data_IF_798758351625
#
_entry.id   IF_798758351625
#
_cell.length_a   1.000
_cell.length_b   1.000
_cell.length_c   1.000
_cell.angle_alpha   90.00
_cell.angle_beta   90.00
_cell.angle_gamma   90.00
#
_symmetry.space_group_name_H-M   'P 1'
#
loop_
_entity.id
_entity.type
_entity.pdbx_description
1 polymer ?
#
# COMPACT_ATOMS: atom_id res chain seq x y z
N UNK A 1 3.80 -30.93 21.47
CA UNK A 1 4.16 -29.30 21.22
C UNK A 1 3.55 -28.67 19.91
N UNK A 2 2.32 -27.59 20.07
CA UNK A 2 1.82 -27.15 18.86
C UNK A 2 2.62 -25.98 18.44
N UNK A 3 3.14 -26.39 17.12
CA UNK A 3 3.65 -24.94 16.52
C UNK A 3 2.78 -23.92 16.51
N UNK A 4 2.97 -23.12 17.02
CA UNK A 4 2.41 -22.16 16.66
C UNK A 4 2.14 -21.52 15.44
N UNK A 5 1.03 -21.50 14.11
CA UNK A 5 0.53 -21.20 13.04
C UNK A 5 0.98 -19.80 13.26
N UNK A 6 2.15 -19.10 12.15
CA UNK A 6 2.60 -17.55 12.43
C UNK A 6 1.11 -17.07 11.49
N UNK A 7 0.09 -16.76 12.33
CA UNK A 7 -1.19 -15.84 11.41
C UNK A 7 -0.45 -15.10 10.82
N UNK A 8 -0.51 -15.22 9.07
CA UNK A 8 -0.70 -14.16 8.27
C UNK A 8 -1.57 -13.13 7.98
N UNK A 9 -0.88 -11.91 7.99
CA UNK A 9 -2.28 -10.53 8.06
C UNK A 9 -2.19 -10.68 6.60
N UNK A 10 -3.37 -10.45 6.22
CA UNK A 10 -4.06 -10.47 5.24
C UNK A 10 -5.01 -9.18 4.91
N UNK A 11 -4.78 -8.75 3.72
CA UNK A 11 -5.54 -7.45 3.12
C UNK A 11 -5.87 -7.86 1.50
N UNK A 12 -6.44 -6.63 1.34
CA UNK A 12 -7.05 -6.71 -0.53
C UNK A 12 -6.64 -5.37 -1.22
N UNK A 13 -6.37 -5.13 -2.66
CA UNK A 13 -5.90 -4.37 -3.47
C UNK A 13 -7.25 -4.32 -4.39
N UNK A 14 -7.48 -2.90 -4.95
CA UNK A 14 -7.80 -2.69 -6.20
C UNK A 14 -6.82 -2.03 -7.26
N UNK A 15 -6.75 -2.82 -8.12
CA UNK A 15 -6.45 -2.25 -9.50
C UNK A 15 -7.14 -1.61 -10.39
N UNK A 16 -7.10 -0.31 -10.44
CA UNK A 16 -7.88 0.43 -11.48
C UNK A 16 -8.15 0.75 -12.96
N UNK A 17 -9.23 0.54 -13.25
CA UNK A 17 -9.14 0.81 -14.27
C UNK A 17 -9.72 2.03 -14.80
N UNK A 18 -8.92 2.65 -15.71
CA UNK A 18 -9.17 4.08 -16.39
C UNK A 18 -10.39 4.24 -17.14
N UNK A 19 -10.85 2.90 -17.77
CA UNK A 19 -11.88 2.81 -19.05
C UNK A 19 -13.49 2.56 -17.84
N UNK A 20 -13.62 2.58 -16.56
CA UNK A 20 -14.35 1.84 -15.84
C UNK A 20 -14.96 3.16 -15.06
N UNK A 21 -16.19 3.45 -14.94
CA UNK A 21 -17.09 4.64 -13.84
C UNK A 21 -16.36 4.34 -12.50
N UNK A 22 -15.62 5.15 -12.01
CA UNK A 22 -14.83 4.75 -10.97
C UNK A 22 -16.05 4.56 -9.47
N UNK A 23 -16.87 5.01 -9.55
CA UNK A 23 -18.06 4.58 -8.37
C UNK A 23 -18.26 3.42 -8.26
N UNK A 24 -18.51 2.62 -9.57
CA UNK A 24 -19.29 1.89 -9.91
C UNK A 24 -18.38 0.39 -9.50
N UNK A 25 -16.20 0.45 -9.79
CA UNK A 25 -15.68 -0.51 -9.44
C UNK A 25 -15.01 0.00 -7.69
N UNK A 26 -15.51 1.12 -7.63
CA UNK A 26 -15.63 0.70 -5.80
C UNK A 26 -16.48 0.76 -5.19
N UNK A 27 -17.90 0.10 -5.51
CA UNK A 27 -18.71 -0.81 -4.72
C UNK A 27 -18.53 -2.73 -5.40
N UNK A 28 -18.11 -2.32 -6.64
CA UNK A 28 -18.27 -3.66 -6.78
C UNK A 28 -16.68 -4.24 -6.09
N UNK A 29 -15.88 -3.52 -5.90
CA UNK A 29 -14.48 -3.98 -4.94
C UNK A 29 -15.26 -4.05 -3.77
N UNK A 30 -15.84 -3.12 -2.98
CA UNK A 30 -16.41 -3.44 -1.31
C UNK A 30 -17.22 -4.30 -1.68
N UNK A 31 -17.74 -5.11 -2.43
CA UNK A 31 -19.39 -6.14 -2.47
C UNK A 31 -18.48 -7.05 -2.80
N UNK A 32 -17.30 -7.49 -2.81
CA UNK A 32 -15.94 -8.38 -3.00
C UNK A 32 -15.58 -8.78 -1.64
N UNK A 33 -15.20 -7.74 -0.78
CA UNK A 33 -14.81 -7.89 0.29
C UNK A 33 -15.33 -7.31 1.73
N UNK A 34 -16.67 -7.19 1.87
CA UNK A 34 -16.77 -6.66 2.88
C UNK A 34 -17.72 -7.78 3.64
N UNK A 35 -17.89 -9.33 3.52
CA UNK A 35 -17.63 -10.46 4.07
C UNK A 35 -16.40 -10.72 5.21
N UNK A 36 -15.30 -10.51 4.26
CA UNK A 36 -14.11 -10.37 5.25
C UNK A 36 -12.61 -9.91 3.77
N UNK A 37 -12.94 -8.55 5.04
CA UNK A 37 -11.52 -7.51 4.72
C UNK A 37 -10.25 -7.53 4.83
N UNK A 38 -10.10 -8.80 6.04
CA UNK A 38 -8.66 -8.96 6.93
C UNK A 38 -8.81 -7.88 7.16
N UNK A 39 -7.55 -8.12 8.10
CA UNK A 39 -6.44 -6.95 9.27
C UNK A 39 -5.88 -5.89 8.53
N UNK A 40 -5.12 -5.83 7.42
CA UNK A 40 -4.71 -4.55 6.40
C UNK A 40 -6.33 -3.82 6.33
N UNK A 41 -5.98 -2.30 6.09
CA UNK A 41 -6.69 -1.44 5.60
C UNK A 41 -6.88 -2.19 3.40
N UNK A 42 -7.42 -2.01 2.94
CA UNK A 42 -7.99 -2.08 1.27
C UNK A 42 -6.92 -0.90 0.97
N UNK A 43 -6.06 -1.53 -0.80
CA UNK A 43 -5.11 -1.04 -0.83
C UNK A 43 -5.91 -0.28 -2.12
N UNK A 44 -5.53 1.00 -2.68
CA UNK A 44 -5.80 1.60 -4.08
C UNK A 44 -4.50 0.43 -4.68
N UNK A 45 -4.45 0.26 -5.77
CA UNK A 45 -3.73 0.27 -6.60
C UNK A 45 -3.42 1.10 -7.78
N UNK A 46 -2.56 2.15 -7.45
CA UNK A 46 -2.22 3.49 -8.79
C UNK A 46 -1.00 2.98 -9.35
N UNK A 47 -1.23 2.38 -10.44
CA UNK A 47 0.20 2.20 -11.31
C UNK A 47 -0.25 2.05 -12.66
N UNK A 48 0.62 2.10 -13.64
CA UNK A 48 0.71 2.01 -15.27
C UNK A 48 0.08 1.29 -15.38
N UNK A 49 -1.16 0.78 -15.84
CA UNK A 49 -1.97 -0.58 -16.58
C UNK A 49 -1.71 -0.59 -18.37
N UNK A 50 -1.20 -0.01 -18.60
CA UNK A 50 -1.58 0.21 -20.15
C UNK A 50 -2.82 1.53 -20.48
N UNK A 51 -3.11 1.52 -19.64
CA UNK A 51 -4.21 2.52 -20.11
C UNK A 51 -4.02 4.19 -20.04
N UNK A 52 -4.37 5.01 -20.71
CA UNK A 52 -4.12 6.74 -20.84
C UNK A 52 -4.95 7.04 -19.40
N UNK A 53 -4.15 7.30 -18.45
CA UNK A 53 -4.06 8.24 -17.48
C UNK A 53 -5.02 9.44 -17.69
N UNK A 54 -5.82 9.68 -16.80
CA UNK A 54 -6.74 11.24 -17.57
C UNK A 54 -5.80 12.18 -16.44
N UNK A 55 -5.82 13.40 -16.98
CA UNK A 55 -5.26 14.81 -16.84
C UNK A 55 -6.24 15.19 -15.03
N UNK A 56 -6.84 14.88 -15.16
CA UNK A 56 -7.44 15.02 -13.22
C UNK A 56 -7.84 13.96 -12.87
N UNK A 57 -6.69 12.70 -13.17
CA UNK A 57 -6.32 11.51 -12.03
C UNK A 57 -6.40 11.58 -10.70
N UNK A 58 -5.87 12.76 -10.17
CA UNK A 58 -6.09 12.90 -8.43
C UNK A 58 -7.27 13.49 -8.18
N UNK A 59 -8.12 13.91 -9.09
CA UNK A 59 -9.61 14.31 -8.36
C UNK A 59 -10.59 12.84 -8.10
N UNK A 60 -10.21 11.97 -9.31
CA UNK A 60 -10.86 11.07 -9.50
C UNK A 60 -10.51 9.75 -8.42
N UNK A 61 -8.95 9.68 -7.87
CA UNK A 61 -8.35 8.77 -6.92
C UNK A 61 -8.99 9.35 -5.45
N UNK A 62 -9.13 10.76 -5.42
CA UNK A 62 -9.87 11.34 -4.01
C UNK A 62 -11.28 11.12 -3.93
N UNK A 63 -12.05 11.07 -4.56
CA UNK A 63 -13.38 10.53 -4.61
C UNK A 63 -13.27 9.06 -4.31
N UNK A 64 -12.52 8.10 -5.28
CA UNK A 64 -12.53 6.53 -4.94
C UNK A 64 -12.34 6.73 -3.45
N UNK A 65 -11.53 7.27 -3.14
CA UNK A 65 -10.59 6.48 -1.26
C UNK A 65 -11.51 7.03 -0.61
N UNK A 66 -12.18 8.38 -0.71
CA UNK A 66 -13.21 8.47 0.48
C UNK A 66 -14.33 7.78 0.65
N UNK A 67 -15.05 7.36 -0.66
CA UNK A 67 -16.06 6.11 -0.88
C UNK A 67 -15.76 4.79 0.00
N UNK A 68 -14.44 4.46 -0.39
CA UNK A 68 -13.70 3.11 0.16
C UNK A 68 -13.67 3.33 1.25
N UNK A 69 -13.15 4.50 2.18
CA UNK A 69 -13.08 4.81 3.55
C UNK A 69 -14.43 4.56 4.15
N UNK A 70 -15.17 5.41 3.42
CA UNK A 70 -16.84 5.34 3.89
C UNK A 70 -17.33 4.24 3.96
N UNK A 71 -17.41 3.30 3.04
CA UNK A 71 -17.99 1.66 3.05
C UNK A 71 -17.09 0.42 3.76
N UNK A 72 -15.98 1.00 4.05
CA UNK A 72 -15.12 0.19 4.76
C UNK A 72 -14.82 0.64 6.38
N UNK A 73 -14.76 1.72 6.67
CA UNK A 73 -14.34 2.18 7.78
C UNK A 73 -12.87 2.19 8.01
N UNK A 74 -12.42 2.28 7.23
CA UNK A 74 -10.92 2.02 7.32
C UNK A 74 -10.46 2.96 6.75
N UNK A 75 -9.39 3.61 6.59
CA UNK A 75 -8.79 4.41 5.73
C UNK A 75 -7.85 3.32 4.73
N UNK A 76 -8.09 3.91 3.17
CA UNK A 76 -6.82 2.55 2.90
C UNK A 76 -5.68 3.44 2.63
N UNK A 77 -5.30 2.54 1.99
CA UNK A 77 -3.39 2.71 1.43
C UNK A 77 -3.41 2.98 0.31
N UNK A 78 -2.77 3.87 -0.29
CA UNK A 78 -2.47 3.89 -1.72
C UNK A 78 -0.80 3.58 -2.39
N UNK A 79 -0.76 2.45 -3.12
CA UNK A 79 0.39 1.86 -3.80
C UNK A 79 0.23 2.47 -5.07
N UNK A 80 1.70 2.91 -4.78
CA UNK A 80 2.37 3.53 -6.16
C UNK A 80 3.74 3.27 -6.41
N UNK A 81 4.42 3.62 -7.24
CA UNK A 81 5.53 4.61 -7.67
C UNK A 81 6.07 5.91 -7.88
N UNK A 82 7.12 6.17 -7.35
CA UNK A 82 7.13 7.89 -7.32
C UNK A 82 6.92 8.49 -8.64
N UNK A 83 7.41 7.74 -9.64
CA UNK A 83 7.68 8.48 -11.45
C UNK A 83 6.27 8.85 -11.42
N UNK A 84 5.35 7.63 -11.40
CA UNK A 84 3.33 7.84 -11.69
C UNK A 84 3.20 8.91 -10.55
N UNK A 85 3.21 8.62 -9.46
CA UNK A 85 2.46 9.84 -8.58
C UNK A 85 2.97 11.01 -8.55
N UNK A 86 4.53 11.57 -8.60
CA UNK A 86 4.75 13.01 -9.71
C UNK A 86 3.84 13.44 -10.75
N UNK A 87 4.01 12.37 -11.82
CA UNK A 87 3.00 12.92 -13.09
C UNK A 87 1.48 13.74 -13.04
N UNK A 88 1.19 12.23 -12.07
CA UNK A 88 -0.33 12.26 -11.94
C UNK A 88 -0.98 12.26 -10.87
N UNK A 89 -0.64 12.32 -9.61
CA UNK A 89 -0.62 12.43 -8.14
C UNK A 89 -0.95 13.70 -7.54
N UNK A 90 -0.98 14.34 -6.43
CA UNK A 90 -0.99 15.66 -6.10
C UNK A 90 0.16 15.54 -5.04
N UNK A 91 0.05 16.96 -4.33
CA UNK A 91 1.21 17.24 -3.46
C UNK A 91 0.41 17.94 -2.44
N UNK A 92 -0.40 18.43 -2.34
CA UNK A 92 -1.52 18.31 -1.32
C UNK A 92 -1.31 17.90 -0.33
N UNK A 93 -1.24 18.33 0.77
CA UNK A 93 -0.90 17.84 2.34
C UNK A 93 -1.78 16.67 2.85
N UNK A 94 -3.18 16.96 2.65
CA UNK A 94 -3.84 16.14 2.46
C UNK A 94 -4.26 14.96 2.28
N UNK A 95 -3.40 14.65 1.11
CA UNK A 95 -2.96 12.87 0.64
C UNK A 95 -2.14 12.65 1.76
N UNK A 96 -1.38 12.90 2.79
CA UNK A 96 -0.46 12.39 3.68
C UNK A 96 -1.67 11.37 4.88
N UNK A 97 -3.09 11.93 4.84
CA UNK A 97 -3.95 11.34 5.32
C UNK A 97 -4.05 9.47 5.28
N UNK A 98 -3.73 9.47 3.85
CA UNK A 98 -3.30 7.38 3.15
C UNK A 98 -1.98 7.69 3.45
N UNK A 99 -1.76 6.08 4.06
CA UNK A 99 -0.58 5.27 4.19
C UNK A 99 0.09 4.97 2.93
N UNK A 100 1.49 5.79 2.45
CA UNK A 100 2.08 4.90 1.15
C UNK A 100 2.25 3.51 1.34
N UNK A 101 2.20 2.85 0.14
CA UNK A 101 3.13 1.42 0.02
C UNK A 101 3.88 1.91 -1.02
N UNK A 102 5.32 2.36 -1.58
CA UNK A 102 6.13 2.49 -2.08
C UNK A 102 6.54 1.53 -2.91
N UNK A 103 6.33 1.50 -4.14
CA UNK A 103 7.07 0.67 -5.44
C UNK A 103 8.45 1.27 -5.65
N UNK A 104 9.47 0.63 -5.74
CA UNK A 104 10.64 0.84 -5.97
C UNK A 104 11.80 -0.02 -5.52
N UNK A 105 12.38 -0.27 -6.77
CA UNK A 105 13.25 -1.50 -7.08
C UNK A 105 14.98 -1.16 -7.18
N UNK A 106 14.81 -0.35 -6.15
CA UNK A 106 16.34 0.50 -5.60
C UNK A 106 16.79 0.38 -4.22
N UNK A 107 17.91 0.67 -4.09
CA UNK A 107 18.52 0.60 -2.39
C UNK A 107 17.28 1.77 -1.82
N UNK A 108 16.84 1.33 -0.73
CA UNK A 108 16.10 2.28 0.68
C UNK A 108 16.71 3.25 0.54
N UNK A 109 17.83 4.25 0.92
CA UNK A 109 18.06 5.03 0.77
C UNK A 109 17.99 6.08 -0.42
N UNK A 110 17.98 5.34 -1.30
CA UNK A 110 17.56 6.34 -2.93
C UNK A 110 16.11 6.06 -3.05
N UNK A 111 15.36 5.07 -2.92
CA UNK A 111 14.03 5.53 -2.60
C UNK A 111 13.25 6.34 -1.86
N UNK A 112 13.93 6.39 -0.16
CA UNK A 112 13.53 7.23 0.48
C UNK A 112 13.85 8.82 -0.16
N UNK A 113 14.72 9.04 -0.68
CA UNK A 113 15.25 10.44 -1.10
C UNK A 113 14.50 10.90 -2.39
N UNK A 114 13.69 9.80 -2.84
CA UNK A 114 12.86 9.95 -3.99
C UNK A 114 11.66 9.64 -3.52
N UNK A 115 10.83 9.71 -2.65
CA UNK A 115 9.83 10.11 -2.05
C UNK A 115 8.72 10.84 -2.68
N UNK A 116 7.70 11.02 -2.95
CA UNK A 116 6.66 11.54 -3.80
C UNK A 116 6.40 12.48 -2.43
N UNK A 117 5.65 14.04 -3.46
CA UNK A 117 4.96 14.50 -2.28
C UNK A 117 3.77 14.35 -2.25
N UNK A 118 2.58 14.07 -1.14
CA UNK A 118 3.32 14.80 0.20
C UNK A 118 3.79 14.03 1.29
N UNK A 119 4.14 12.75 0.98
CA UNK A 119 4.42 11.89 2.26
C UNK A 119 6.25 12.20 2.00
N UNK A 120 6.48 12.24 3.16
CA UNK A 120 7.71 12.12 3.87
C UNK A 120 8.02 10.82 4.85
N UNK A 121 7.12 9.99 4.56
CA UNK A 121 8.06 8.17 4.95
C UNK A 121 6.46 7.46 4.35
N UNK A 122 6.99 6.14 4.59
CA UNK A 122 6.45 5.27 3.54
C UNK A 122 5.56 4.16 4.95
N UNK A 123 4.67 3.00 4.56
CA UNK A 123 3.97 2.14 5.35
C UNK A 123 4.48 0.93 4.80
N UNK A 124 4.53 0.94 4.06
CA UNK A 124 5.32 -0.22 3.10
C UNK A 124 6.09 -0.02 1.93
N UNK A 125 6.99 -0.80 1.20
CA UNK A 125 7.94 -0.81 0.48
C UNK A 125 8.34 -1.94 -0.38
N UNK A 126 7.63 -2.13 -1.87
CA UNK A 126 8.09 -3.21 -2.20
C UNK A 126 9.29 -3.21 -3.52
N UNK A 127 10.31 -4.02 -3.05
CA UNK A 127 11.52 -3.68 -2.93
C UNK A 127 12.26 -4.67 -4.30
N UNK A 128 11.12 -5.92 -4.29
CA UNK A 128 11.06 -6.29 -5.71
C UNK A 128 9.93 -7.33 -6.26
N UNK A 129 10.06 -7.35 -7.44
CA UNK A 129 8.93 -8.18 -7.79
C UNK A 129 9.43 -9.85 -8.57
N UNK A 130 10.65 -10.00 -8.42
CA UNK A 130 11.25 -11.27 -8.64
C UNK A 130 11.81 -11.97 -7.52
N UNK A 131 10.92 -12.25 -6.13
CA UNK A 131 10.88 -12.78 -5.06
C UNK A 131 11.18 -14.13 -5.54
N UNK A 132 11.71 -15.61 -4.92
CA UNK A 132 11.40 -16.67 -4.90
C UNK A 132 10.54 -17.33 -3.94
N UNK A 133 9.41 -17.36 -4.40
CA UNK A 133 7.97 -17.39 -4.07
C UNK A 133 8.08 -19.42 -3.23
N UNK A 134 9.26 -20.22 -3.50
CA UNK A 134 9.09 -21.29 -2.90
C UNK A 134 10.47 -21.21 -1.06
N UNK A 135 10.33 -19.92 -1.59
CA UNK A 135 11.37 -19.79 0.12
C UNK A 135 10.22 -19.25 1.00
N UNK A 136 8.86 -18.90 0.70
CA UNK A 136 7.67 -18.67 1.39
C UNK A 136 6.76 -19.39 1.21
N UNK A 137 6.61 -20.76 0.72
CA UNK A 137 5.29 -21.71 0.61
C UNK A 137 4.58 -21.23 -0.95
N UNK A 138 4.86 -20.12 -1.72
CA UNK A 138 4.00 -20.01 -2.66
C UNK A 138 4.70 -20.51 -4.21
N UNK A 139 3.96 -21.19 -5.10
CA UNK A 139 4.54 -21.51 -6.43
C UNK A 139 5.56 -20.43 -7.06
N UNK A 140 5.09 -19.44 -6.98
CA UNK A 140 5.21 -17.98 -8.05
C UNK A 140 6.83 -17.84 -7.68
N UNK A 141 7.54 -17.42 -9.32
CA UNK A 141 8.92 -17.31 -9.29
C UNK A 141 9.03 -15.78 -9.24
N UNK A 142 8.24 -14.91 -9.24
CA UNK A 142 7.97 -13.29 -9.70
C UNK A 142 6.78 -13.26 -8.17
N UNK A 143 7.44 -13.42 -6.86
CA UNK A 143 6.59 -13.11 -6.02
C UNK A 143 7.63 -11.70 -5.48
N UNK A 144 6.15 -10.27 -5.08
CA UNK A 144 6.47 -9.11 -4.59
C UNK A 144 6.49 -9.37 -3.18
N UNK A 145 8.38 -9.20 -3.06
CA UNK A 145 8.43 -8.83 -1.77
C UNK A 145 8.48 -7.37 -1.09
N UNK A 146 8.24 -7.23 0.17
CA UNK A 146 7.82 -6.08 0.81
C UNK A 146 8.09 -5.84 2.04
N UNK A 147 9.03 -5.11 2.20
CA UNK A 147 9.13 -4.26 3.71
C UNK A 147 8.07 -3.71 4.57
N UNK A 148 8.04 -4.23 5.51
CA UNK A 148 7.21 -2.99 6.25
C UNK A 148 7.61 -3.27 8.26
N UNK A 149 7.56 -2.25 8.83
CA UNK A 149 8.01 -2.15 10.20
C UNK A 149 7.00 -2.64 11.12
N UNK A 150 7.61 -3.77 12.00
CA UNK A 150 6.55 -4.31 13.10
C UNK A 150 5.64 -3.41 13.89
N UNK A 151 5.97 -2.18 13.88
CA UNK A 151 5.17 -0.95 14.25
C UNK A 151 3.97 -0.65 13.44
N UNK A 152 4.47 -0.65 12.41
CA UNK A 152 3.11 -0.05 11.31
C UNK A 152 2.51 -1.70 10.75
N UNK A 153 2.99 -2.69 11.24
CA UNK A 153 2.19 -3.92 11.04
C UNK A 153 1.06 -3.83 11.78
N UNK A 154 1.37 -3.49 13.16
CA UNK A 154 0.47 -3.10 14.67
C UNK A 154 -0.87 -2.45 14.36
N UNK A 155 -0.07 -1.41 13.69
CA UNK A 155 -1.06 0.24 14.05
C UNK A 155 -1.87 0.08 12.64
N UNK A 156 -1.60 -0.25 11.36
CA UNK A 156 -2.58 -0.83 10.43
C UNK A 156 -3.59 -2.08 10.77
N UNK A 157 -3.51 -3.17 11.52
CA UNK A 157 -4.28 -4.05 11.97
C UNK A 157 -5.17 -3.90 12.87
N UNK A 158 -5.02 -2.92 13.40
CA UNK A 158 -6.08 -2.48 14.90
C UNK A 158 -5.33 -3.23 15.39
N UNK A 159 -4.47 -3.99 16.39
CA UNK A 159 -3.64 -4.46 17.46
C UNK A 159 -2.50 -3.37 17.85
N UNK A 160 -2.61 -2.70 17.93
CA UNK A 160 -2.43 -1.22 18.72
C UNK A 160 -2.76 -0.13 19.08
N UNK A 161 -3.28 0.28 20.18
CA UNK A 161 -3.04 1.53 21.22
C UNK A 161 -2.32 2.57 20.20
N UNK A 162 -2.76 3.69 19.52
CA UNK A 162 -1.93 4.55 18.92
C UNK A 162 -0.41 5.24 19.62
N UNK A 163 0.25 4.23 19.69
CA UNK A 163 1.69 5.12 20.38
C UNK A 163 1.68 6.40 19.36
N UNK A 164 2.21 7.79 20.86
CA UNK A 164 3.17 8.56 20.10
C UNK A 164 4.02 8.56 19.72
N UNK A 165 4.33 9.41 18.69
CA UNK A 165 6.13 9.62 17.57
C UNK A 165 6.83 8.83 18.77
N UNK A 166 7.83 7.93 18.49
CA UNK A 166 9.57 8.19 18.70
C UNK A 166 10.20 7.93 17.91
N UNK A 167 10.68 8.37 16.91
CA UNK A 167 12.10 8.10 15.90
C UNK A 167 13.49 7.53 16.53
N UNK A 168 13.44 6.94 16.41
CA UNK A 168 14.91 5.75 16.45
C UNK A 168 14.90 4.64 15.51
N UNK A 169 15.50 4.85 14.67
CA UNK A 169 15.93 2.70 13.89
C UNK A 169 17.04 3.04 13.66
N UNK A 170 18.27 3.14 15.12
CA UNK A 170 19.12 2.37 14.84
C UNK A 170 19.40 1.09 15.52
N UNK A 171 19.15 -0.10 14.36
CA UNK A 171 19.33 -1.37 14.44
C UNK A 171 18.79 -2.21 13.02
N UNK A 172 19.55 -2.32 12.13
CA UNK A 172 20.05 -3.49 10.89
C UNK A 172 21.10 -2.69 10.12
N UNK A 173 22.49 -2.65 10.39
CA UNK A 173 23.15 -2.89 9.16
C UNK A 173 23.91 -4.00 9.94
N UNK A 174 24.04 -5.49 10.05
CA UNK A 174 24.97 -6.87 9.65
C UNK A 174 24.07 -8.01 9.58
N UNK A 175 24.50 -8.11 8.45
CA UNK A 175 24.62 -9.59 7.75
C UNK A 175 24.25 -9.35 6.42
N UNK A 176 24.93 -9.16 5.46
CA UNK A 176 25.66 -9.13 4.10
C UNK A 176 27.09 -9.17 4.21
#
# INVERSE_FOLDING_TARGET
MFSTIRQCHRGTYHSLSWKINLKSQTYYFYELIKNDMGKLPPVLDFEWSGESILSNAFNILWDYLEELERLTVKVPIIYSGSPLWNQYGSKATSWSKYPLWIASYTSQSYMESKLPKPWTNWSFWQWTSKGDGLKYGVESLDLDLNYCTRKTLKRLTGKGEIPVVDYSVSEKLNNL
#
